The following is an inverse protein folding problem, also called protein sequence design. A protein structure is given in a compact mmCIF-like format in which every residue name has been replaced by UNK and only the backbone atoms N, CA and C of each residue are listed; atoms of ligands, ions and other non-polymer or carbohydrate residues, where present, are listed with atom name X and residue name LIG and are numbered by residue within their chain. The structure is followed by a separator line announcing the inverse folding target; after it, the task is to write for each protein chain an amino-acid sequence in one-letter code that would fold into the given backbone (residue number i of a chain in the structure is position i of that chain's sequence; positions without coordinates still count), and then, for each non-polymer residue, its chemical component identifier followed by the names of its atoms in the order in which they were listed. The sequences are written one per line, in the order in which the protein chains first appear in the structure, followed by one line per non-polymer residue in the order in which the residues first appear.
data_IF_118844828468
#
_entry.id   IF_118844828468
#
_cell.length_a   1.000
_cell.length_b   1.000
_cell.length_c   1.000
_cell.angle_alpha   90.00
_cell.angle_beta   90.00
_cell.angle_gamma   90.00
#
_symmetry.space_group_name_H-M   'P 1'
#
loop_
_entity.id
_entity.type
_entity.pdbx_description
1 polymer ?
#
# COMPACT_ATOMS: atom_id res chain seq x y z
N UNK A 1 -5.41 -4.64 -11.14
CA UNK A 1 -6.57 -3.87 -9.74
C UNK A 1 -6.37 -2.48 -9.57
N UNK A 2 -7.03 -2.16 -8.68
CA UNK A 2 -6.90 -0.80 -8.36
C UNK A 2 -6.71 -0.64 -6.94
N UNK A 3 -5.68 0.22 -6.02
CA UNK A 3 -5.36 0.11 -4.70
C UNK A 3 -5.04 1.62 -4.85
N UNK A 4 -5.72 2.17 -3.38
CA UNK A 4 -5.55 3.18 -2.48
C UNK A 4 -4.54 2.83 -1.81
N UNK A 5 -3.35 4.07 -1.88
CA UNK A 5 -1.99 3.77 -1.26
C UNK A 5 -2.01 5.15 -0.61
N UNK A 6 -1.60 5.10 0.86
CA UNK A 6 -1.06 6.25 1.33
C UNK A 6 0.49 6.65 1.68
N UNK A 7 0.97 7.46 1.75
CA UNK A 7 1.71 8.42 1.84
C UNK A 7 2.26 8.75 3.07
N UNK A 8 3.05 8.93 3.82
CA UNK A 8 3.79 9.66 5.01
C UNK A 8 4.30 10.34 4.45
N UNK A 9 5.03 11.05 5.04
CA UNK A 9 5.71 12.13 4.21
C UNK A 9 6.71 12.21 5.48
N UNK A 10 8.36 12.32 5.11
CA UNK A 10 9.58 12.71 5.97
C UNK A 10 9.40 13.72 6.73
N UNK A 11 9.56 13.40 8.26
CA UNK A 11 9.76 14.67 9.27
C UNK A 11 10.80 15.44 9.06
N UNK A 12 11.77 14.76 8.43
CA UNK A 12 13.02 15.25 9.10
C UNK A 12 14.29 14.92 7.17
N UNK A 13 14.98 15.61 7.30
CA UNK A 13 15.81 15.34 6.46
C UNK A 13 16.38 14.01 6.49
N UNK A 14 16.69 13.40 4.95
CA UNK A 14 17.04 11.64 4.82
C UNK A 14 16.01 10.67 5.40
N UNK A 15 14.98 10.98 5.67
CA UNK A 15 13.97 9.84 6.16
C UNK A 15 13.47 9.94 4.89
N UNK A 16 12.87 8.21 4.97
CA UNK A 16 12.14 7.85 3.68
C UNK A 16 10.78 8.35 3.71
N UNK A 17 9.96 7.97 2.53
CA UNK A 17 8.62 8.20 2.68
C UNK A 17 8.19 6.82 3.12
N UNK A 18 7.18 6.92 3.84
CA UNK A 18 6.36 5.94 4.37
C UNK A 18 5.05 5.28 3.41
N UNK A 19 5.22 4.16 3.11
CA UNK A 19 4.30 3.40 2.09
C UNK A 19 3.01 2.97 2.36
N UNK A 20 1.53 2.80 2.74
CA UNK A 20 0.53 1.57 2.73
C UNK A 20 -0.11 1.27 2.28
N UNK A 21 -0.75 0.45 1.84
CA UNK A 21 -1.77 -0.60 1.17
C UNK A 21 -2.94 -1.14 1.95
N UNK A 22 -3.95 -0.21 2.81
CA UNK A 22 -4.35 -0.99 3.28
C UNK A 22 -5.55 -2.22 3.36
N UNK A 23 -5.63 -2.14 1.52
CA UNK A 23 -6.53 -3.44 0.93
C UNK A 23 -6.28 -4.38 1.76
N UNK A 24 -4.69 -5.06 1.62
CA UNK A 24 -4.51 -6.50 2.32
C UNK A 24 -4.76 -6.31 3.62
N UNK A 25 -5.27 -5.49 4.27
CA UNK A 25 -5.47 -6.05 6.10
C UNK A 25 -7.10 -6.55 6.25
N UNK A 26 -7.89 -6.40 5.10
CA UNK A 26 -9.02 -7.31 4.94
C UNK A 26 -8.65 -8.45 4.66
N UNK A 27 -8.01 -8.94 4.41
CA UNK A 27 -7.15 -10.54 4.22
C UNK A 27 -6.79 -10.97 5.31
N UNK A 28 -6.15 -9.94 6.46
CA UNK A 28 -5.37 -10.09 7.53
C UNK A 28 -3.52 -9.86 7.11
N UNK A 29 -3.75 -9.36 6.07
CA UNK A 29 -1.84 -8.82 5.60
C UNK A 29 -1.87 -7.36 6.36
N UNK A 30 -0.41 -7.30 6.45
CA UNK A 30 -0.13 -5.70 6.17
C UNK A 30 0.36 -5.69 5.33
N UNK A 31 0.47 -4.80 3.74
CA UNK A 31 1.60 -4.06 3.12
C UNK A 31 2.10 -2.95 3.50
N UNK A 32 3.81 -3.14 3.46
CA UNK A 32 3.69 -1.63 3.56
C UNK A 32 5.33 -1.85 2.95
N UNK A 33 5.58 -0.20 2.74
CA UNK A 33 6.74 -0.41 1.81
C UNK A 33 7.69 1.42 2.04
N UNK A 34 8.58 1.47 1.30
CA UNK A 34 9.15 3.11 1.83
C UNK A 34 9.72 3.24 0.32
N UNK A 35 9.75 4.94 0.50
CA UNK A 35 11.34 5.20 -0.52
C UNK A 35 11.84 6.26 -0.57
N UNK A 36 13.13 6.29 -0.74
CA UNK A 36 14.18 7.31 -0.37
C UNK A 36 13.55 9.14 -1.18
N UNK A 37 13.23 8.65 -2.42
CA UNK A 37 12.29 9.90 -2.94
C UNK A 37 11.51 9.60 -3.67
N UNK A 38 10.55 10.70 -4.00
CA UNK A 38 9.96 10.80 -4.24
C UNK A 38 9.24 10.67 -5.46
N UNK A 39 10.30 10.50 -6.17
CA UNK A 39 9.74 9.83 -8.03
C UNK A 39 10.31 8.41 -7.46
N UNK A 40 10.23 7.44 -6.82
CA UNK A 40 10.04 5.86 -6.24
C UNK A 40 9.07 5.58 -5.66
N UNK A 41 7.60 6.31 -5.02
CA UNK A 41 7.18 6.06 -4.77
C UNK A 41 5.86 5.38 -5.19
N UNK A 42 5.49 5.73 -6.31
CA UNK A 42 5.44 4.37 -7.35
C UNK A 42 5.20 3.38 -7.53
N UNK A 43 6.74 3.15 -7.92
CA UNK A 43 7.69 1.87 -8.27
C UNK A 43 7.18 1.24 -7.09
N UNK A 44 8.05 1.84 -5.65
CA UNK A 44 8.25 0.83 -4.41
C UNK A 44 6.79 0.29 -4.21
N UNK A 45 5.23 1.37 -3.81
CA UNK A 45 4.11 0.71 -3.36
C UNK A 45 3.51 -0.47 -4.79
N UNK A 46 4.22 -0.21 -6.11
CA UNK A 46 3.80 -1.65 -7.08
C UNK A 46 4.33 -2.92 -6.43
N UNK A 47 5.44 -2.80 -6.17
CA UNK A 47 6.44 -3.74 -5.91
C UNK A 47 5.82 -4.63 -4.61
N UNK A 48 5.69 -3.69 -3.76
CA UNK A 48 5.46 -4.41 -2.83
C UNK A 48 3.94 -5.25 -2.33
N UNK A 49 2.63 -4.33 -3.28
CA UNK A 49 1.56 -4.93 -4.09
C UNK A 49 1.83 -6.05 -4.56
N UNK A 50 2.67 -6.37 -5.55
CA UNK A 50 2.89 -7.67 -6.52
C UNK A 50 3.99 -8.84 -5.51
N UNK A 51 4.56 -8.68 -4.48
CA UNK A 51 4.90 -9.48 -3.78
C UNK A 51 3.92 -9.69 -2.98
N UNK A 52 3.06 -8.82 -2.48
CA UNK A 52 2.13 -9.07 -1.51
C UNK A 52 0.57 -9.85 -2.11
N UNK A 53 0.61 -10.01 -3.36
CA UNK A 53 0.03 -10.78 -4.16
C UNK A 53 -0.23 -11.81 -4.69
N UNK A 54 1.77 -12.37 -4.78
CA UNK A 54 2.47 -13.38 -4.62
C UNK A 54 2.21 -14.42 -3.16
N UNK A 55 2.30 -14.11 -2.38
CA UNK A 55 1.97 -13.87 -0.79
C UNK A 55 0.80 -14.35 -0.63
N UNK A 56 -0.15 -14.00 -0.79
CA UNK A 56 -1.52 -14.56 -0.69
C UNK A 56 -2.10 -15.29 -1.62
N UNK A 57 -1.77 -15.35 -2.70
CA UNK A 57 -1.68 -17.20 -3.30
C UNK A 57 -0.73 -17.96 -3.56
N UNK A 58 0.14 -17.69 -2.81
CA UNK A 58 0.88 -18.48 -2.25
C UNK A 58 0.28 -19.17 -0.65
N UNK A 59 -0.07 -18.56 0.32
CA UNK A 59 -0.83 -18.84 1.05
C UNK A 59 -1.98 -19.68 1.12
N UNK A 60 -2.77 -19.70 -0.53
CA UNK A 60 -4.54 -20.41 -0.82
C UNK A 60 -5.37 -19.25 -0.31
N UNK A 61 -4.99 -17.75 -0.07
CA UNK A 61 -5.75 -16.79 -0.12
C UNK A 61 -6.51 -16.33 -1.70
N UNK A 62 -7.40 -15.89 -1.83
CA UNK A 62 -8.94 -14.98 -2.59
C UNK A 62 -7.71 -14.00 -3.11
N UNK A 63 -7.03 -13.62 -3.80
CA UNK A 63 -6.56 -12.23 -4.55
C UNK A 63 -7.49 -11.47 -5.64
N UNK A 64 -8.72 -12.32 -5.86
CA UNK A 64 -10.07 -11.15 -6.35
C UNK A 64 -10.71 -10.36 -5.79
N UNK A 65 -10.88 -11.07 -4.22
CA UNK A 65 -11.50 -9.95 -3.21
C UNK A 65 -10.58 -8.73 -3.03
N UNK A 66 -9.73 -8.32 -3.91
CA UNK A 66 -8.95 -6.97 -3.03
C UNK A 66 -9.45 -6.57 -4.43
N UNK A 67 -10.35 -6.72 -5.74
CA UNK A 67 -10.50 -6.18 -6.79
C UNK A 67 -11.84 -5.38 -6.45
N UNK A 68 -12.29 -5.92 -5.86
CA UNK A 68 -14.02 -5.06 -5.53
C UNK A 68 -14.19 -4.31 -3.94
N UNK A 69 -11.78 -3.52 -3.46
CA UNK A 69 -12.01 -3.13 -2.23
C UNK A 69 -13.32 -2.27 -2.00
N UNK A 70 -14.03 -2.58 -0.34
CA UNK A 70 -14.48 -1.10 0.49
C UNK A 70 -13.68 -0.18 0.59
N UNK A 71 -14.23 1.51 0.71
CA UNK A 71 -14.02 2.17 0.60
C UNK A 71 -13.15 2.37 2.32
N UNK A 72 -11.83 2.32 1.96
CA UNK A 72 -10.69 2.83 3.29
C UNK A 72 -11.28 3.47 4.14
N UNK A 73 -11.37 3.76 5.50
CA UNK A 73 -11.32 4.67 6.71
C UNK A 73 -10.22 4.96 6.73
N UNK A 74 -9.79 6.16 6.14
CA UNK A 74 -8.27 7.04 6.26
C UNK A 74 -8.55 7.86 7.61
N UNK A 75 -9.09 7.70 8.43
CA UNK A 75 -9.11 8.63 9.53
C UNK A 75 -8.52 7.19 11.05
N UNK A 76 -8.23 6.08 10.32
CA UNK A 76 -7.31 5.06 10.92
C UNK A 76 -5.99 5.32 10.41
N UNK A 77 -5.47 5.87 9.67
CA UNK A 77 -4.07 5.97 9.09
C UNK A 77 -3.83 7.55 9.21
N UNK A 78 -3.68 8.04 10.40
CA UNK A 78 -3.74 9.70 10.75
C UNK A 78 -2.38 9.89 10.55
N UNK A 79 -1.29 9.03 10.08
CA UNK A 79 0.38 9.27 9.77
C UNK A 79 0.39 9.40 8.20
N UNK A 80 -0.52 8.98 7.50
CA UNK A 80 -0.36 8.85 5.38
C UNK A 80 -1.15 10.30 5.38
N UNK A 81 -0.69 11.36 5.26
CA UNK A 81 -1.20 12.84 4.47
C UNK A 81 -1.56 12.64 2.78
N UNK A 82 -1.50 12.05 2.38
CA UNK A 82 -1.35 11.50 0.92
C UNK A 82 -1.66 10.61 0.58
N UNK A 83 -2.77 10.50 -0.22
CA UNK A 83 -3.40 9.29 -0.72
C UNK A 83 -3.45 9.40 -2.30
N UNK A 84 -2.62 8.12 -3.05
CA UNK A 84 -3.25 7.60 -4.61
C UNK A 84 -3.66 6.52 -4.98
N UNK A 85 -4.16 6.36 -6.39
CA UNK A 85 -5.06 5.37 -6.71
C UNK A 85 -3.69 4.94 -7.70
N UNK A 86 -3.13 3.61 -7.71
CA UNK A 86 -2.08 3.00 -8.75
C UNK A 86 -3.00 1.45 -8.89
N UNK A 87 -2.75 1.72 -10.34
CA UNK A 87 -3.26 0.15 -11.10
C UNK A 87 -1.93 -0.47 -10.93
N UNK A 88 -2.18 -2.22 -11.00
CA UNK A 88 -1.37 -2.88 -10.48
C UNK A 88 -1.90 -3.93 -11.85
#
# INVERSE_FOLDING_TARGET
MKFEVGIEQPEYEGEAYGIIVPAFEQLGYGCFSAADHKDQIESQAKLAIQEMLETVEADGGDTDQLAQGEPIDKSLYADFSDWIILEV
#
